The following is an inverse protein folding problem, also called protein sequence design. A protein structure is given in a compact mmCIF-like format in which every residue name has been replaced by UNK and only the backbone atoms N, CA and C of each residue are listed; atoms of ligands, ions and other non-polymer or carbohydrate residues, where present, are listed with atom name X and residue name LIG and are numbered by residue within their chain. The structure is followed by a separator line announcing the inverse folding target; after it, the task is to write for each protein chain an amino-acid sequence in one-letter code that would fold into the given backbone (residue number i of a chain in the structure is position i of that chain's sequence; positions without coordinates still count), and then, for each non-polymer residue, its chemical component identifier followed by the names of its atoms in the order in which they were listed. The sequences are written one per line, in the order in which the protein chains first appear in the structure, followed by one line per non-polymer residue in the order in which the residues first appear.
data_IF_213040796942
#
_entry.id   IF_213040796942
#
_cell.length_a   1.000
_cell.length_b   1.000
_cell.length_c   1.000
_cell.angle_alpha   90.00
_cell.angle_beta   90.00
_cell.angle_gamma   90.00
#
_symmetry.space_group_name_H-M   'P 1'
#
loop_
_entity.id
_entity.type
_entity.pdbx_description
1 polymer ?
#
# COMPACT_ATOMS: atom_id res chain seq x y z
N UNK A 1 40.05 -55.46 45.82
CA UNK A 1 40.06 -54.26 46.93
C UNK A 1 40.30 -53.36 46.74
N UNK A 2 39.87 -52.78 46.84
CA UNK A 2 38.52 -51.81 48.29
C UNK A 2 37.25 -51.26 47.72
N UNK A 3 36.23 -52.07 48.24
CA UNK A 3 35.52 -52.42 49.28
C UNK A 3 34.85 -50.75 49.87
N UNK A 4 33.61 -50.52 49.66
CA UNK A 4 32.36 -50.30 50.10
C UNK A 4 31.91 -49.19 50.54
N UNK A 5 30.94 -48.55 50.52
CA UNK A 5 29.28 -48.87 50.59
C UNK A 5 28.46 -47.73 50.41
N UNK A 6 27.62 -47.64 50.08
CA UNK A 6 25.89 -47.60 50.73
C UNK A 6 25.34 -47.59 49.52
N UNK A 7 24.16 -48.26 48.63
CA UNK A 7 22.91 -48.48 49.17
C UNK A 7 22.08 -47.82 49.74
N UNK A 8 20.85 -47.37 48.78
CA UNK A 8 19.61 -47.68 48.67
C UNK A 8 18.63 -47.51 48.08
N UNK A 9 18.24 -49.03 47.13
CA UNK A 9 17.13 -48.66 46.27
C UNK A 9 15.69 -48.53 47.19
N UNK A 10 14.66 -48.40 46.05
CA UNK A 10 13.19 -48.12 46.22
C UNK A 10 12.77 -47.75 45.75
N UNK A 11 12.05 -48.64 44.32
CA UNK A 11 10.65 -48.31 43.51
C UNK A 11 10.10 -46.85 43.20
N UNK A 12 10.01 -46.61 42.11
CA UNK A 12 8.65 -46.49 41.47
C UNK A 12 8.43 -46.57 39.63
N UNK A 13 8.57 -48.24 38.86
CA UNK A 13 7.85 -48.20 37.89
C UNK A 13 6.67 -47.92 37.83
N UNK A 14 6.39 -47.30 36.82
CA UNK A 14 4.76 -46.95 35.97
C UNK A 14 4.66 -45.12 35.63
N UNK A 15 4.91 -45.71 34.03
CA UNK A 15 4.32 -45.33 32.96
C UNK A 15 3.03 -44.40 32.76
N UNK A 16 3.33 -42.98 31.50
CA UNK A 16 2.73 -43.12 30.63
C UNK A 16 3.94 -42.38 29.91
N UNK A 17 3.89 -42.81 28.47
CA UNK A 17 4.46 -41.98 27.17
C UNK A 17 3.93 -40.99 26.76
N UNK A 18 4.06 -40.02 25.78
CA UNK A 18 3.48 -39.05 24.69
C UNK A 18 3.17 -37.78 25.73
N UNK A 19 3.51 -36.52 24.87
CA UNK A 19 4.39 -36.73 23.63
C UNK A 19 5.59 -35.25 23.72
N UNK A 20 6.65 -35.70 23.27
CA UNK A 20 7.68 -34.44 22.98
C UNK A 20 7.73 -34.34 21.06
N UNK A 21 6.73 -33.32 20.99
CA UNK A 21 7.16 -32.97 19.95
C UNK A 21 7.94 -31.57 19.69
N UNK A 22 9.19 -31.44 19.18
CA UNK A 22 10.05 -30.43 19.65
C UNK A 22 9.26 -29.12 18.92
N UNK A 23 10.19 -27.91 19.71
CA UNK A 23 10.22 -26.60 18.79
C UNK A 23 11.37 -26.52 17.93
N UNK A 24 10.93 -26.08 16.66
CA UNK A 24 11.61 -25.88 15.47
C UNK A 24 10.70 -24.94 14.88
N UNK A 25 10.65 -23.53 14.72
CA UNK A 25 11.91 -23.17 14.49
C UNK A 25 11.66 -22.11 13.12
N UNK A 26 11.13 -20.97 13.72
CA UNK A 26 11.52 -19.32 12.39
C UNK A 26 10.86 -19.70 11.29
N UNK A 27 9.65 -18.93 11.01
CA UNK A 27 9.40 -18.09 9.79
C UNK A 27 8.76 -17.45 10.55
N UNK A 28 9.42 -15.80 10.46
CA UNK A 28 8.78 -14.56 10.96
C UNK A 28 7.53 -14.10 10.06
N UNK A 29 5.96 -14.40 10.28
CA UNK A 29 5.13 -13.57 10.07
C UNK A 29 4.83 -12.52 10.52
N UNK A 30 4.49 -11.26 9.84
CA UNK A 30 4.30 -10.18 10.28
C UNK A 30 3.18 -10.12 10.75
N UNK A 31 3.08 -9.42 11.71
CA UNK A 31 2.04 -8.77 12.51
C UNK A 31 0.53 -8.78 12.42
N UNK A 32 -0.13 -9.75 12.44
CA UNK A 32 -1.97 -9.63 12.39
C UNK A 32 -2.14 -9.05 13.27
N UNK A 33 -2.54 -7.85 13.25
CA UNK A 33 -3.98 -7.50 14.26
C UNK A 33 -4.93 -7.43 13.86
N UNK A 34 -5.27 -9.19 14.55
CA UNK A 34 -6.73 -9.42 14.70
C UNK A 34 -7.39 -9.14 16.07
N UNK A 35 -8.17 -7.57 15.94
CA UNK A 35 -9.35 -7.18 16.86
C UNK A 35 -10.41 -8.50 16.95
N UNK A 36 -10.45 -8.86 18.09
CA UNK A 36 -11.32 -9.45 18.53
C UNK A 36 -12.86 -9.00 18.68
N UNK A 37 -13.75 -8.98 17.44
CA UNK A 37 -14.75 -8.44 17.45
C UNK A 37 -15.75 -9.89 16.40
N UNK A 38 -16.54 -10.44 17.00
CA UNK A 38 -17.67 -11.08 16.74
C UNK A 38 -18.11 -11.82 15.76
N UNK A 39 -17.61 -13.00 15.72
CA UNK A 39 -18.95 -14.16 14.65
C UNK A 39 -18.92 -13.82 13.12
N UNK A 40 -18.74 -12.64 12.48
CA UNK A 40 -19.11 -12.50 11.12
C UNK A 40 -17.64 -12.56 10.62
N UNK A 41 -16.75 -13.71 10.80
CA UNK A 41 -15.59 -13.69 9.85
C UNK A 41 -14.93 -12.46 9.33
N UNK A 42 -14.23 -12.90 8.84
CA UNK A 42 -12.76 -11.40 7.60
C UNK A 42 -13.46 -10.86 6.64
N UNK A 43 -12.74 -9.62 6.19
CA UNK A 43 -12.90 -8.92 5.32
C UNK A 43 -11.27 -8.72 4.96
N UNK A 44 -10.76 -9.05 3.46
CA UNK A 44 -9.28 -9.02 3.06
C UNK A 44 -9.24 -7.75 1.97
N UNK A 45 -8.30 -7.08 2.62
CA UNK A 45 -8.33 -5.88 1.85
C UNK A 45 -6.89 -6.01 1.51
N UNK A 46 -5.94 -5.84 -0.17
CA UNK A 46 -5.00 -5.68 -0.32
C UNK A 46 -4.69 -4.76 -0.76
N UNK A 47 -3.50 -4.09 -0.29
CA UNK A 47 -2.84 -2.61 -0.49
C UNK A 47 -1.20 -2.77 -0.24
N UNK A 48 -0.92 -1.50 -0.44
CA UNK A 48 0.66 -1.79 -0.62
C UNK A 48 1.08 -0.53 0.72
N UNK A 49 0.97 -0.92 1.95
CA UNK A 49 1.24 0.54 3.04
C UNK A 49 2.74 0.99 2.89
N UNK A 50 2.90 1.71 1.89
CA UNK A 50 4.27 2.39 1.42
C UNK A 50 3.76 4.01 1.12
N UNK A 51 2.71 4.19 0.98
CA UNK A 51 1.92 5.42 -0.04
C UNK A 51 1.28 6.69 1.26
N UNK A 52 1.59 7.25 2.16
CA UNK A 52 1.19 8.30 2.94
C UNK A 52 0.68 9.73 2.12
N UNK A 53 -0.57 9.90 2.11
CA UNK A 53 -1.44 9.63 3.16
C UNK A 53 -2.66 8.54 2.89
N UNK A 54 -2.55 7.58 1.96
CA UNK A 54 -3.54 6.80 1.72
C UNK A 54 -3.53 5.67 2.34
N UNK A 55 -2.46 5.12 2.57
CA UNK A 55 -1.78 3.62 3.06
C UNK A 55 -0.63 3.49 3.61
N UNK A 56 -0.51 3.42 4.80
CA UNK A 56 1.22 3.42 5.63
C UNK A 56 0.97 2.99 6.77
N UNK A 57 2.34 2.52 6.86
CA UNK A 57 2.50 1.85 8.10
C UNK A 57 3.27 3.46 9.14
N UNK A 58 2.24 3.62 10.65
CA UNK A 58 3.07 4.10 11.64
C UNK A 58 3.29 2.94 13.07
N UNK A 59 4.92 2.97 13.36
CA UNK A 59 5.10 1.46 13.44
C UNK A 59 4.40 0.06 13.39
N UNK A 60 3.87 -0.53 13.85
CA UNK A 60 3.18 -1.74 13.78
C UNK A 60 1.63 -1.51 13.30
N UNK A 61 1.40 -0.13 12.88
CA UNK A 61 -0.69 0.06 12.51
C UNK A 61 -0.37 0.33 11.24
N UNK A 62 -1.92 -0.04 10.69
CA UNK A 62 -1.63 0.64 8.93
C UNK A 62 -2.87 1.82 9.49
N UNK A 63 -2.35 3.21 8.82
CA UNK A 63 -2.97 4.25 8.48
C UNK A 63 -3.24 4.69 7.05
N UNK A 64 -4.26 5.47 7.14
CA UNK A 64 -4.22 6.08 6.57
C UNK A 64 -5.75 6.68 5.11
N UNK A 65 -6.31 7.25 4.50
CA UNK A 65 -7.40 7.69 3.92
C UNK A 65 -7.98 5.85 3.69
N UNK A 66 -6.89 5.69 2.82
CA UNK A 66 -7.73 3.74 2.63
C UNK A 66 -8.40 3.11 4.05
N UNK A 67 -7.26 2.67 4.53
CA UNK A 67 -7.81 1.86 5.82
C UNK A 67 -8.80 2.93 6.49
N UNK A 68 -9.13 3.76 6.54
CA UNK A 68 -10.30 4.32 7.48
C UNK A 68 -11.08 4.04 6.62
N UNK A 69 -11.31 4.18 5.72
CA UNK A 69 -12.58 3.60 3.98
C UNK A 69 -12.78 2.20 4.34
N UNK A 70 -11.42 1.30 4.55
CA UNK A 70 -11.27 -0.32 4.37
C UNK A 70 -12.35 -0.85 5.69
N UNK A 71 -12.12 -0.21 6.97
CA UNK A 71 -12.70 -0.22 8.37
C UNK A 71 -13.90 -0.06 8.32
N UNK A 72 -14.65 1.16 7.48
CA UNK A 72 -15.68 1.26 7.06
C UNK A 72 -16.53 0.50 6.90
N UNK A 73 -15.72 0.26 5.69
CA UNK A 73 -16.30 -1.16 4.97
C UNK A 73 -16.76 -2.70 5.84
N UNK A 74 -15.51 -2.72 6.49
CA UNK A 74 -15.82 -4.14 7.39
C UNK A 74 -16.84 -3.94 8.37
N UNK A 75 -16.80 -2.52 9.04
CA UNK A 75 -18.20 -2.20 10.11
C UNK A 75 -19.45 -2.64 9.25
N UNK A 76 -19.81 -1.50 7.96
CA UNK A 76 -20.64 -2.31 6.99
C UNK A 76 -21.34 -4.05 6.94
N UNK A 77 -19.99 -4.69 7.12
CA UNK A 77 -19.97 -6.11 6.67
C UNK A 77 -19.79 -6.63 7.81
N UNK A 78 -20.40 -6.35 8.82
CA UNK A 78 -20.12 -6.93 10.15
C UNK A 78 -18.76 -7.54 10.49
N UNK A 79 -17.57 -7.75 9.59
CA UNK A 79 -16.21 -8.36 9.35
C UNK A 79 -15.11 -7.48 10.17
N UNK A 80 -14.27 -8.46 10.23
CA UNK A 80 -12.97 -8.13 10.89
C UNK A 80 -12.36 -7.87 10.00
N UNK A 81 -11.93 -6.33 9.73
CA UNK A 81 -10.58 -6.29 8.58
C UNK A 81 -9.34 -7.05 8.73
N UNK A 82 -8.94 -7.68 7.91
CA UNK A 82 -7.19 -8.28 7.75
C UNK A 82 -7.27 -7.77 6.51
N UNK A 83 -5.60 -7.16 6.31
CA UNK A 83 -5.04 -6.64 5.74
C UNK A 83 -3.40 -7.26 4.80
N UNK A 84 -4.24 -7.39 3.66
CA UNK A 84 -2.79 -7.90 3.19
C UNK A 84 -1.93 -6.66 2.74
N UNK A 85 -0.53 -6.47 3.37
CA UNK A 85 0.25 -5.77 2.49
C UNK A 85 1.70 -6.46 1.43
N UNK A 86 1.01 -6.08 0.36
CA UNK A 86 1.75 -6.64 -0.85
C UNK A 86 2.50 -5.69 -1.53
N UNK A 87 3.44 -6.05 -2.96
CA UNK A 87 3.81 -5.19 -3.49
C UNK A 87 2.69 -4.61 -4.56
N UNK A 88 3.04 -3.56 -5.11
CA UNK A 88 1.81 -2.51 -5.33
C UNK A 88 1.36 -3.47 -6.86
N UNK A 89 2.32 -3.61 -7.15
CA UNK A 89 1.90 -4.77 -8.88
C UNK A 89 0.78 -6.03 -8.79
N UNK A 90 0.80 -6.53 -7.02
CA UNK A 90 0.13 -7.73 -6.89
C UNK A 90 -1.03 -7.19 -6.25
N UNK A 91 -1.67 -6.18 -5.66
CA UNK A 91 -2.66 -5.74 -5.34
C UNK A 91 -3.92 -6.10 -6.21
N UNK A 92 -3.65 -5.40 -7.54
CA UNK A 92 -4.92 -6.52 -8.45
C UNK A 92 -4.91 -7.45 -8.84
N UNK A 93 -4.00 -8.72 -8.57
CA UNK A 93 -4.11 -10.00 -9.25
C UNK A 93 -4.45 -10.64 -7.67
N UNK A 94 -4.36 -10.17 -6.11
CA UNK A 94 -5.07 -10.85 -5.05
C UNK A 94 -6.39 -10.55 -5.17
N UNK A 95 -7.36 -9.51 -5.66
CA UNK A 95 -8.36 -9.28 -5.76
C UNK A 95 -8.96 -10.51 -6.87
N UNK A 96 -8.48 -9.66 -7.94
CA UNK A 96 -8.54 -10.74 -9.43
C UNK A 96 -9.01 -12.50 -8.84
N UNK A 97 -7.90 -12.95 -8.52
CA UNK A 97 -7.94 -14.26 -7.60
C UNK A 97 -8.97 -14.79 -6.77
N UNK A 98 -9.41 -13.53 -5.80
CA UNK A 98 -10.02 -13.91 -4.92
C UNK A 98 -9.22 -13.74 -3.36
N UNK A 99 -7.88 -13.89 -3.69
CA UNK A 99 -7.50 -13.67 -2.12
C UNK A 99 -7.76 -12.47 -1.23
N UNK A 100 -7.87 -11.50 -1.54
CA UNK A 100 -8.84 -10.44 -1.63
C UNK A 100 -10.11 -10.41 -1.39
N UNK A 101 -10.79 -9.64 -0.83
CA UNK A 101 -12.09 -9.09 -1.24
C UNK A 101 -12.28 -7.82 -2.06
N UNK A 102 -11.52 -6.53 -1.64
CA UNK A 102 -11.38 -5.76 -2.53
C UNK A 102 -9.49 -5.05 -2.65
N UNK A 103 -9.68 -4.37 -3.22
CA UNK A 103 -8.19 -3.86 -2.84
C UNK A 103 -8.42 -1.93 -2.97
N UNK A 104 -7.84 -1.24 -1.68
CA UNK A 104 -7.93 -0.13 -1.96
C UNK A 104 -5.98 0.24 -1.49
N UNK A 105 -5.58 1.03 -2.50
CA UNK A 105 -3.98 1.57 -2.28
C UNK A 105 -3.39 2.68 -2.86
N UNK A 106 -4.80 3.62 -3.23
CA UNK A 106 -4.52 4.81 -4.13
C UNK A 106 -4.83 4.32 -5.45
N UNK A 107 -5.24 3.52 -5.62
CA UNK A 107 -5.54 2.84 -6.94
C UNK A 107 -6.12 3.50 -8.19
N UNK A 108 -5.20 4.27 -9.04
CA UNK A 108 -6.16 4.85 -10.52
C UNK A 108 -6.89 3.81 -11.43
N UNK A 109 -8.27 4.46 -11.87
CA UNK A 109 -9.07 3.52 -12.40
C UNK A 109 -8.13 3.84 -14.31
N UNK A 110 -7.98 2.44 -14.25
CA UNK A 110 -7.42 2.72 -16.04
C UNK A 110 -8.26 1.35 -16.70
N UNK A 111 -8.19 1.87 -18.19
CA UNK A 111 -9.33 1.07 -19.14
C UNK A 111 -8.28 -0.88 -18.85
N UNK A 112 -7.58 -0.92 -18.99
CA UNK A 112 -6.52 -2.19 -18.84
C UNK A 112 -6.89 -3.09 -17.07
N UNK A 113 -7.03 -1.98 -16.16
CA UNK A 113 -7.60 -2.69 -14.74
C UNK A 113 -9.24 -3.01 -14.83
N UNK A 114 -9.84 -2.22 -15.46
CA UNK A 114 -11.08 -2.27 -15.74
C UNK A 114 -11.17 -4.07 -16.77
N UNK A 115 -10.11 -4.19 -17.31
CA UNK A 115 -10.51 -5.41 -17.57
C UNK A 115 -10.42 -6.81 -16.91
N UNK A 116 -9.82 -6.37 -16.01
CA UNK A 116 -9.54 -7.42 -14.69
C UNK A 116 -10.17 -7.13 -13.28
N UNK A 117 -10.81 -6.07 -13.21
CA UNK A 117 -11.29 -6.11 -12.01
C UNK A 117 -12.82 -4.86 -12.21
N UNK A 118 -13.85 -4.62 -10.83
CA UNK A 118 -14.44 -3.80 -11.32
C UNK A 118 -14.21 -2.66 -10.05
N UNK A 119 -14.23 -1.35 -10.14
CA UNK A 119 -14.29 0.05 -9.61
C UNK A 119 -15.46 0.42 -8.83
N UNK A 120 -15.37 0.91 -7.28
CA UNK A 120 -16.10 1.30 -6.49
C UNK A 120 -16.42 3.39 -7.64
N UNK A 121 -17.22 4.05 -7.06
CA UNK A 121 -17.49 5.12 -6.94
C UNK A 121 -15.86 6.12 -6.71
N UNK A 122 -15.93 6.65 -7.63
CA UNK A 122 -14.42 7.70 -7.64
C UNK A 122 -14.07 8.47 -5.32
N UNK A 123 -13.63 7.77 -5.04
CA UNK A 123 -13.60 8.63 -3.47
C UNK A 123 -12.32 9.91 -3.49
N UNK A 124 -11.62 9.83 -4.58
CA UNK A 124 -10.33 10.98 -4.49
C UNK A 124 -9.95 11.27 -5.77
N UNK A 125 -9.58 12.32 -6.54
CA UNK A 125 -9.05 12.66 -7.80
C UNK A 125 -7.83 13.29 -7.49
N UNK A 126 -6.80 12.58 -7.72
CA UNK A 126 -5.11 12.15 -7.58
C UNK A 126 -4.39 13.09 -8.80
N UNK A 127 -3.26 13.68 -9.11
CA UNK A 127 -2.54 14.28 -10.12
C UNK A 127 -1.18 13.20 -9.98
N UNK A 128 -0.60 12.96 -10.94
CA UNK A 128 1.11 12.64 -10.77
C UNK A 128 1.83 13.89 -10.80
N UNK A 129 2.68 13.92 -9.91
CA UNK A 129 3.75 15.01 -9.71
C UNK A 129 5.40 14.27 -10.08
N UNK A 130 6.67 15.61 -10.03
CA UNK A 130 7.65 14.96 -10.47
C UNK A 130 8.33 15.59 -9.00
N UNK A 131 9.09 14.63 -8.42
CA UNK A 131 10.17 14.95 -7.37
C UNK A 131 11.62 14.82 -8.29
N UNK A 132 12.41 15.95 -7.71
CA UNK A 132 13.64 16.16 -8.32
C UNK A 132 14.99 16.95 -6.92
N UNK A 133 15.99 16.40 -7.14
CA UNK A 133 16.76 17.18 -6.64
C UNK A 133 16.70 19.27 -6.31
N UNK A 134 17.02 19.27 -4.84
CA UNK A 134 16.69 20.41 -5.31
C UNK A 134 17.65 21.69 -6.25
N UNK A 135 18.67 21.20 -6.48
CA UNK A 135 19.90 21.91 -7.55
C UNK A 135 20.04 20.64 -8.59
N UNK A 136 18.62 20.43 -9.17
CA UNK A 136 18.47 19.65 -10.65
C UNK A 136 18.38 20.51 -11.48
N UNK A 137 18.62 20.34 -12.68
CA UNK A 137 18.85 21.49 -14.02
C UNK A 137 17.15 21.12 -14.24
N UNK A 138 16.21 19.97 -13.68
CA UNK A 138 14.77 19.66 -14.39
C UNK A 138 13.99 20.18 -13.15
N UNK A 139 13.41 21.62 -14.46
CA UNK A 139 12.22 22.12 -13.95
C UNK A 139 10.83 22.28 -14.20
N UNK A 140 10.68 21.30 -15.30
CA UNK A 140 9.60 21.20 -15.83
C UNK A 140 9.41 19.60 -15.80
N UNK A 141 8.16 19.16 -16.63
CA UNK A 141 7.73 17.97 -17.19
C UNK A 141 8.41 17.73 -18.47
N UNK A 142 8.52 18.71 -19.43
CA UNK A 142 9.02 18.56 -20.69
C UNK A 142 11.07 18.03 -20.42
N UNK A 143 11.12 18.62 -19.20
CA UNK A 143 12.98 18.04 -19.07
C UNK A 143 12.74 16.96 -18.05
N UNK A 144 11.96 16.02 -18.39
CA UNK A 144 12.06 14.57 -17.94
C UNK A 144 12.69 13.59 -19.50
N UNK A 145 12.86 14.42 -20.42
CA UNK A 145 12.67 13.62 -21.99
C UNK A 145 13.92 13.46 -21.55
N UNK A 146 14.72 12.03 -22.34
CA UNK A 146 15.58 11.72 -22.18
C UNK A 146 16.22 11.26 -21.00
N UNK A 147 15.87 11.68 -19.68
CA UNK A 147 16.48 10.88 -18.45
C UNK A 147 16.23 10.18 -17.28
N UNK A 148 16.97 9.58 -16.58
CA UNK A 148 16.69 8.35 -15.95
C UNK A 148 15.83 8.86 -14.75
N UNK A 149 14.14 7.65 -14.60
CA UNK A 149 13.16 8.61 -13.76
C UNK A 149 12.80 7.09 -13.03
N UNK A 150 12.58 7.21 -11.76
CA UNK A 150 12.43 6.46 -10.77
C UNK A 150 10.79 6.72 -10.68
N UNK A 151 9.97 5.47 -10.55
CA UNK A 151 8.61 4.93 -10.34
C UNK A 151 8.68 4.07 -9.61
N UNK A 152 6.88 3.76 -8.86
CA UNK A 152 6.91 2.95 -8.31
C UNK A 152 6.19 1.59 -9.28
N UNK A 153 6.29 0.28 -9.16
CA UNK A 153 6.49 -0.79 -10.37
C UNK A 153 4.78 -1.12 -10.60
N UNK A 154 4.23 -0.51 -11.61
CA UNK A 154 2.87 -1.15 -11.61
C UNK A 154 1.77 -0.47 -11.33
N UNK A 155 2.49 1.19 -11.13
CA UNK A 155 1.54 2.14 -11.22
C UNK A 155 1.31 3.06 -12.78
N UNK A 156 0.17 3.81 -12.89
CA UNK A 156 0.01 4.98 -14.09
C UNK A 156 1.15 5.84 -14.25
N UNK A 157 1.88 5.87 -12.99
CA UNK A 157 3.36 6.82 -12.99
C UNK A 157 3.92 5.77 -14.12
N UNK A 158 4.80 4.82 -13.85
CA UNK A 158 5.67 3.51 -14.33
C UNK A 158 4.66 3.66 -15.94
N UNK A 159 3.79 3.39 -16.19
CA UNK A 159 2.69 3.06 -17.30
C UNK A 159 3.10 4.70 -18.34
N UNK A 160 3.05 5.45 -17.48
CA UNK A 160 3.91 7.39 -18.34
C UNK A 160 4.98 6.80 -18.45
N UNK A 161 5.87 6.67 -18.12
CA UNK A 161 7.68 6.75 -18.43
C UNK A 161 7.86 5.56 -19.07
N UNK A 162 7.28 4.59 -19.03
CA UNK A 162 7.66 3.53 -19.81
C UNK A 162 7.23 3.46 -21.46
N UNK A 163 5.96 4.31 -21.83
CA UNK A 163 5.34 5.02 -22.82
C UNK A 163 5.08 3.84 -23.63
N UNK A 164 5.19 2.44 -23.15
CA UNK A 164 4.86 1.67 -24.55
C UNK A 164 4.02 1.71 -25.74
N UNK A 165 2.78 2.30 -25.11
CA UNK A 165 1.71 2.32 -26.35
C UNK A 165 2.15 3.59 -27.48
N UNK A 166 2.92 4.61 -26.36
CA UNK A 166 3.50 5.87 -26.92
C UNK A 166 1.67 7.03 -26.65
N UNK A 167 1.08 6.78 -25.65
CA UNK A 167 0.01 7.70 -24.78
C UNK A 167 0.43 8.39 -24.88
N UNK A 168 2.06 8.74 -24.10
CA UNK A 168 2.55 9.56 -23.49
C UNK A 168 3.37 10.81 -24.27
N UNK A 169 3.36 11.84 -24.09
CA UNK A 169 3.66 13.14 -24.77
C UNK A 169 5.11 13.44 -24.61
N UNK A 170 5.91 12.42 -23.44
CA UNK A 170 7.07 12.58 -22.81
C UNK A 170 7.67 11.54 -23.48
N UNK A 171 9.18 11.19 -23.61
CA UNK A 171 9.96 10.09 -23.94
C UNK A 171 11.45 10.20 -22.56
N UNK A 172 11.17 9.20 -21.23
CA UNK A 172 11.76 9.32 -20.75
C UNK A 172 13.09 8.30 -21.23
N UNK A 173 15.01 8.78 -20.82
CA UNK A 173 15.48 7.83 -21.25
C UNK A 173 15.49 6.87 -20.72
N UNK A 174 15.52 6.08 -19.73
CA UNK A 174 15.41 5.05 -18.78
C UNK A 174 14.34 4.86 -17.67
N UNK A 175 13.45 4.05 -17.14
CA UNK A 175 12.52 3.98 -16.31
C UNK A 175 12.57 2.94 -15.48
N UNK A 176 13.37 3.05 -14.19
CA UNK A 176 13.69 2.29 -13.17
C UNK A 176 12.56 2.66 -11.71
N UNK A 177 12.43 1.15 -11.80
CA UNK A 177 11.61 0.54 -11.23
C UNK A 177 12.07 -0.03 -9.76
N UNK A 178 11.06 0.52 -8.64
CA UNK A 178 10.97 0.64 -7.42
C UNK A 178 9.65 -0.30 -6.39
N UNK A 179 9.93 -0.92 -5.55
CA UNK A 179 8.95 -1.40 -5.03
C UNK A 179 8.06 -0.35 -4.22
N UNK A 180 8.61 0.70 -3.79
CA UNK A 180 8.10 2.17 -3.30
C UNK A 180 8.46 3.53 -3.84
N UNK A 181 7.77 4.44 -3.57
CA UNK A 181 8.08 5.87 -3.85
C UNK A 181 9.77 5.98 -2.51
N UNK A 182 9.61 5.56 -1.80
CA UNK A 182 10.44 5.95 -0.35
C UNK A 182 11.97 5.44 -1.37
N UNK A 183 11.97 3.98 -1.62
CA UNK A 183 12.99 3.41 -2.20
C UNK A 183 13.83 4.75 -3.47
N UNK A 184 12.28 4.53 -4.37
CA UNK A 184 13.08 5.88 -5.11
C UNK A 184 13.59 6.83 -4.89
N UNK A 185 12.89 7.75 -4.24
CA UNK A 185 13.75 8.79 -3.27
C UNK A 185 14.61 8.90 -2.99
N UNK A 186 15.19 7.73 -2.05
CA UNK A 186 16.49 7.59 -1.95
C UNK A 186 17.53 6.96 -2.25
N UNK A 187 16.99 6.90 -4.01
CA UNK A 187 17.96 6.78 -5.01
C UNK A 187 18.22 7.98 -6.07
N UNK A 188 17.16 8.86 -5.68
CA UNK A 188 17.47 9.83 -6.41
C UNK A 188 18.46 10.58 -5.46
N UNK A 189 18.44 10.87 -4.02
CA UNK A 189 19.66 11.60 -3.19
C UNK A 189 20.37 11.09 -3.19
N UNK A 190 20.76 10.01 -3.75
CA UNK A 190 22.05 9.25 -4.20
C UNK A 190 22.63 9.57 -5.59
N UNK A 191 22.00 9.96 -6.36
CA UNK A 191 22.32 10.95 -7.71
C UNK A 191 22.42 9.59 -8.44
N UNK A 192 21.47 8.45 -8.33
CA UNK A 192 21.57 7.58 -9.11
C UNK A 192 20.24 7.07 -10.50
N UNK A 193 19.56 7.86 -9.99
CA UNK A 193 18.27 8.59 -10.91
C UNK A 193 18.44 10.21 -11.48
N UNK A 194 17.67 10.55 -11.94
CA UNK A 194 17.49 12.20 -12.43
C UNK A 194 15.73 12.86 -11.69
N UNK A 195 15.26 11.95 -11.74
CA UNK A 195 13.75 12.79 -10.80
C UNK A 195 13.18 11.01 -10.66
N UNK A 196 12.05 11.54 -9.65
CA UNK A 196 10.80 10.48 -9.32
C UNK A 196 9.47 11.19 -10.29
N UNK A 197 8.48 10.25 -10.56
CA UNK A 197 7.46 10.79 -10.71
C UNK A 197 6.51 9.69 -9.89
N UNK A 198 5.69 10.54 -9.02
CA UNK A 198 4.54 9.82 -8.49
C UNK A 198 3.61 10.50 -8.37
N UNK A 199 2.45 10.32 -7.37
CA UNK A 199 0.89 10.92 -7.00
C UNK A 199 1.67 11.91 -6.08
N UNK A 200 0.72 13.35 -6.61
CA UNK A 200 0.86 14.38 -5.70
C UNK A 200 1.35 14.58 -4.56
N UNK A 201 -0.27 13.70 -3.75
CA UNK A 201 0.07 13.70 -2.11
C UNK A 201 1.38 12.72 -1.58
N UNK A 202 1.51 11.97 -2.10
CA UNK A 202 2.82 10.38 -1.23
C UNK A 202 3.91 11.52 -2.03
N UNK A 203 3.87 12.62 -2.99
CA UNK A 203 5.58 13.12 -2.85
C UNK A 203 5.38 13.89 -2.20
N UNK A 204 4.10 15.17 -1.99
CA UNK A 204 4.12 15.97 -1.06
C UNK A 204 4.65 15.01 0.41
N UNK A 205 4.50 13.94 0.82
CA UNK A 205 4.87 13.76 2.16
C UNK A 205 6.67 12.80 1.60
N UNK A 206 6.70 12.48 0.89
CA UNK A 206 7.96 11.95 0.23
C UNK A 206 9.01 13.11 0.44
N UNK A 207 8.75 14.93 -0.18
CA UNK A 207 8.88 15.75 0.09
C UNK A 207 9.68 16.25 1.15
N UNK A 208 8.62 16.41 2.38
CA UNK A 208 8.62 16.84 3.41
C UNK A 208 9.51 16.21 4.31
N UNK A 209 9.50 14.84 4.43
CA UNK A 209 9.90 13.94 5.23
C UNK A 209 11.81 13.95 4.67
N UNK A 210 12.20 14.33 3.29
CA UNK A 210 13.58 14.74 2.71
C UNK A 210 13.53 16.11 1.99
N UNK A 211 12.63 16.64 3.06
CA UNK A 211 13.09 18.25 2.95
C UNK A 211 14.77 18.87 2.44
N UNK A 212 15.26 18.98 3.09
CA UNK A 212 16.78 18.65 2.84
C UNK A 212 17.25 18.61 1.68
N UNK A 213 16.70 17.82 0.93
CA UNK A 213 17.42 17.36 -0.63
C UNK A 213 16.65 17.40 -1.63
N UNK A 214 15.39 17.37 -1.20
CA UNK A 214 14.40 17.16 -2.47
C UNK A 214 13.49 18.06 -2.51
N UNK A 215 12.72 18.33 -3.59
CA UNK A 215 11.90 19.07 -4.12
C UNK A 215 10.60 18.47 -4.85
N UNK A 216 9.28 19.14 -4.91
CA UNK A 216 8.46 18.30 -5.90
C UNK A 216 8.44 19.62 -7.00
N UNK A 217 7.79 19.32 -8.14
CA UNK A 217 7.40 20.09 -9.18
C UNK A 217 5.94 20.89 -9.31
N UNK A 218 5.53 22.12 -9.24
CA UNK A 218 4.14 22.37 -9.99
C UNK A 218 3.44 21.70 -10.66
N UNK A 219 4.68 21.33 -11.76
CA UNK A 219 3.62 20.68 -12.96
C UNK A 219 3.00 19.39 -12.61
N UNK A 220 1.93 19.34 -12.86
CA UNK A 220 1.08 18.36 -12.99
C UNK A 220 1.32 17.19 -14.42
N UNK A 221 1.03 16.14 -13.92
CA UNK A 221 1.56 15.17 -15.12
C UNK A 221 0.01 14.74 -16.09
N UNK A 222 -0.41 14.25 -14.67
CA UNK A 222 -2.02 13.67 -15.28
C UNK A 222 -2.83 13.62 -14.81
N UNK A 223 -4.34 14.20 -14.42
CA UNK A 223 -4.99 13.38 -13.46
C UNK A 223 -5.81 12.37 -13.91
N UNK A 224 -6.21 11.56 -12.32
CA UNK A 224 -6.46 10.60 -12.03
C UNK A 224 -7.78 10.12 -10.95
N UNK A 225 -8.16 9.10 -11.30
CA UNK A 225 -9.47 9.47 -10.73
C UNK A 225 -9.45 7.57 -9.40
N UNK A 226 -9.34 7.51 -8.05
CA UNK A 226 -8.67 6.75 -7.37
C UNK A 226 -10.36 6.00 -6.73
N UNK A 227 -10.32 5.11 -6.97
CA UNK A 227 -11.61 4.06 -6.93
C UNK A 227 -10.81 2.53 -6.12
N UNK A 228 -11.75 1.98 -5.17
CA UNK A 228 -11.96 0.35 -4.39
C UNK A 228 -12.42 -0.39 -5.80
N UNK A 229 -10.87 -1.51 -6.08
CA UNK A 229 -11.51 -2.18 -6.59
C UNK A 229 -11.74 -3.64 -6.14
N UNK A 230 -12.50 -4.07 -6.61
CA UNK A 230 -13.19 -6.15 -6.34
C UNK A 230 -12.92 -6.52 -7.70
N UNK A 231 -12.96 -7.80 -7.06
CA UNK A 231 -13.33 -8.97 -8.44
C UNK A 231 -14.22 -8.82 -9.53
N UNK A 232 -14.01 -8.65 -10.66
CA UNK A 232 -14.79 -8.48 -11.95
C UNK A 232 -16.06 -9.31 -11.82
N UNK A 233 -17.32 -8.74 -11.67
CA UNK A 233 -19.15 -9.43 -11.13
C UNK A 233 -19.32 -9.34 -10.04
N UNK A 234 -18.13 -9.39 -8.80
CA UNK A 234 -18.73 -8.91 -7.54
C UNK A 234 -19.43 -7.93 -7.23
N UNK A 235 -20.67 -7.89 -7.55
CA UNK A 235 -21.70 -7.10 -7.30
C UNK A 235 -22.04 -6.60 -6.47
N UNK A 236 -22.21 -7.51 -5.16
CA UNK A 236 -22.21 -7.47 -3.66
C UNK A 236 -21.27 -6.87 -2.90
N UNK A 237 -19.87 -7.20 -3.15
CA UNK A 237 -18.90 -6.31 -2.57
C UNK A 237 -18.75 -4.61 -3.32
N UNK A 238 -19.20 -4.87 -4.36
CA UNK A 238 -19.28 -3.28 -5.15
C UNK A 238 -20.06 -2.26 -4.86
N UNK A 239 -21.37 -3.19 -4.49
CA UNK A 239 -22.41 -2.41 -3.76
C UNK A 239 -22.87 -2.07 -2.31
N UNK A 240 -21.55 -2.51 -1.22
CA UNK A 240 -21.63 -1.89 -0.06
C UNK A 240 -19.89 -1.14 -0.06
N UNK A 241 -19.55 -1.00 -0.59
CA UNK A 241 -18.61 -0.28 -0.75
C UNK A 241 -18.99 1.39 -1.58
N UNK A 242 -20.07 1.38 -2.89
CA UNK A 242 -20.40 2.15 -2.63
C UNK A 242 -21.34 2.96 -1.95
N UNK A 243 -22.62 1.72 -1.05
CA UNK A 243 -23.22 2.65 0.04
C UNK A 243 -22.23 3.09 0.84
N UNK A 244 -21.00 2.44 1.33
CA UNK A 244 -19.93 3.49 2.39
C UNK A 244 -19.50 4.83 2.12
N UNK A 245 -18.97 4.49 0.51
CA UNK A 245 -18.91 5.88 0.47
C UNK A 245 -19.70 7.09 -0.02
N UNK A 246 -20.96 6.65 -0.50
CA UNK A 246 -21.74 7.50 -0.58
C UNK A 246 -22.35 8.26 1.04
N UNK A 247 -22.56 6.96 1.93
CA UNK A 247 -22.36 7.00 3.42
C UNK A 247 -21.71 8.53 3.57
N UNK A 248 -20.41 8.27 3.47
CA UNK A 248 -19.56 9.37 3.52
C UNK A 248 -19.05 10.46 3.06
N UNK A 249 -19.54 10.93 1.86
CA UNK A 249 -19.73 11.64 0.98
C UNK A 249 -20.94 12.27 1.87
N UNK A 250 -22.53 12.27 1.46
CA UNK A 250 -23.50 12.59 2.11
C UNK A 250 -23.57 13.23 3.64
N UNK A 251 -22.61 12.78 4.53
CA UNK A 251 -22.61 13.10 5.70
C UNK A 251 -21.13 13.93 5.94
N UNK A 252 -20.71 14.57 5.06
CA UNK A 252 -19.42 14.94 5.19
C UNK A 252 -18.18 14.40 5.20
N UNK A 253 -17.95 13.44 5.99
CA UNK A 253 -16.98 12.54 6.52
C UNK A 253 -15.87 12.61 5.47
N UNK A 254 -16.10 11.87 4.45
CA UNK A 254 -15.17 11.70 3.60
C UNK A 254 -14.19 12.62 2.89
N UNK A 255 -15.24 14.13 3.07
CA UNK A 255 -14.08 15.49 2.80
C UNK A 255 -13.46 15.83 4.01
N UNK A 256 -14.05 15.89 5.34
CA UNK A 256 -13.16 15.74 6.96
C UNK A 256 -12.13 14.86 6.67
N UNK A 257 -12.32 13.64 6.58
CA UNK A 257 -10.95 12.83 6.56
C UNK A 257 -10.22 12.99 5.62
N UNK A 258 -10.44 13.64 4.18
CA UNK A 258 -9.43 13.75 3.50
C UNK A 258 -8.70 14.93 3.94
N UNK A 259 -9.17 16.62 4.26
CA UNK A 259 -8.73 17.43 4.94
C UNK A 259 -8.19 17.20 6.30
N UNK A 260 -8.25 16.34 7.40
CA UNK A 260 -7.38 16.10 8.04
C UNK A 260 -6.05 15.27 7.61
N UNK A 261 -6.26 14.59 6.81
CA UNK A 261 -4.86 13.70 6.12
C UNK A 261 -4.00 15.28 5.66
N UNK A 262 -5.03 16.08 5.04
CA UNK A 262 -4.13 17.62 3.97
C UNK A 262 -3.92 18.50 4.66
N UNK A 263 -4.45 19.10 6.28
CA UNK A 263 -4.01 19.76 6.94
C UNK A 263 -2.67 19.07 7.79
N UNK A 264 -2.47 18.08 7.59
CA UNK A 264 -1.45 17.03 8.20
C UNK A 264 0.19 17.39 6.78
N UNK A 265 0.00 17.46 5.65
CA UNK A 265 0.67 18.22 5.09
C UNK A 265 0.84 19.65 4.90
N UNK A 266 0.24 20.21 5.45
CA UNK A 266 0.28 21.67 4.73
C UNK A 266 0.71 22.55 6.13
N UNK A 267 0.93 21.39 7.60
CA UNK A 267 2.00 21.80 8.63
C UNK A 267 0.89 23.06 9.83
N UNK A 268 0.15 22.73 10.24
CA UNK A 268 -0.46 23.45 11.04
C UNK A 268 -0.37 22.32 12.75
#
# INVERSE_FOLDING_TARGET
MKMGKKIAALFLAAAMAAGLTACSGGNTASGTQSGDAAGGGTVIMSTNAGFEPFEYMEGDEYKGIDIEIANKIAEKMGKTLEIHNVEFKTVITEVQSGKAQFAAAGISITDERKEQVDFSDTYFVATQSIIVLKDSDIKSRTDLEGKKVGVQEGTTGDEFCKNEDGSSDIQVGETVRYNTGMEAVADLIKGRIDAVVIDDFPATKLVERNSDNVVKLEDALTQEDYAIAVKKGDTETLKVINEVLKEMKENGELDALIDQYRSVLEGE
#
